data_IF_669840873866
#
_entry.id   IF_669840873866
#
_cell.length_a   1.000
_cell.length_b   1.000
_cell.length_c   1.000
_cell.angle_alpha   90.00
_cell.angle_beta   90.00
_cell.angle_gamma   90.00
#
_symmetry.space_group_name_H-M   'P 1'
#
loop_
_entity.id
_entity.type
_entity.pdbx_description
1 polymer ?
#
# COMPACT_ATOMS: atom_id res chain seq x y z
N UNK A 1 1.55 59.87 -0.21
CA UNK A 1 1.65 58.42 0.06
C UNK A 1 0.99 57.79 1.07
N UNK A 2 -0.14 57.51 0.36
CA UNK A 2 -0.26 56.10 1.10
C UNK A 2 -0.13 55.04 1.15
N UNK A 3 0.14 54.00 2.06
CA UNK A 3 0.20 52.51 2.10
C UNK A 3 -1.34 51.91 1.68
N UNK A 4 -1.17 51.23 0.60
CA UNK A 4 -2.42 50.42 0.75
C UNK A 4 -2.18 49.22 1.88
N UNK A 5 -3.13 49.07 2.55
CA UNK A 5 -2.92 48.22 3.46
C UNK A 5 -3.54 47.08 3.21
N UNK A 6 -2.98 45.74 2.57
CA UNK A 6 -3.64 44.45 2.45
C UNK A 6 -5.20 44.20 3.53
N UNK A 7 -5.98 43.78 2.59
CA UNK A 7 -7.32 43.48 3.36
C UNK A 7 -7.02 42.23 4.37
N UNK A 8 -7.08 41.81 5.79
CA UNK A 8 -6.71 40.53 6.27
C UNK A 8 -7.96 39.41 6.24
N UNK A 9 -8.63 39.73 5.38
CA UNK A 9 -9.33 38.61 5.04
C UNK A 9 -9.50 37.94 3.65
N UNK A 10 -8.47 38.43 2.89
CA UNK A 10 -8.07 37.91 1.50
C UNK A 10 -7.36 35.75 1.56
N UNK A 11 -8.32 35.24 1.20
CA UNK A 11 -7.62 33.84 1.52
C UNK A 11 -6.38 34.03 0.39
N UNK A 12 -5.45 33.78 0.92
CA UNK A 12 -4.11 32.98 0.19
C UNK A 12 -4.21 32.31 -0.67
N UNK A 13 -4.45 32.28 -2.03
CA UNK A 13 -4.81 31.18 -2.84
C UNK A 13 -3.10 30.30 -3.50
N UNK A 14 -2.33 30.85 -2.60
CA UNK A 14 -0.89 29.73 -3.04
C UNK A 14 -0.50 28.46 -2.39
N UNK A 15 -1.43 28.59 -1.03
CA UNK A 15 -0.57 28.02 -0.25
C UNK A 15 -1.56 25.85 -0.24
N UNK A 16 -2.60 25.90 -0.51
CA UNK A 16 -3.28 24.67 -0.29
C UNK A 16 -3.42 23.14 -1.16
N UNK A 17 -3.65 23.64 -2.60
CA UNK A 17 -4.12 22.41 -3.48
C UNK A 17 -2.35 21.81 -3.97
N UNK A 18 -1.41 23.15 -4.12
CA UNK A 18 0.05 22.00 -4.49
C UNK A 18 0.49 20.70 -3.79
N UNK A 19 0.29 21.50 -2.25
CA UNK A 19 0.85 21.12 -1.17
C UNK A 19 0.35 19.58 -0.80
N UNK A 20 -1.38 19.46 -1.04
CA UNK A 20 -2.13 18.42 -1.69
C UNK A 20 -1.77 17.25 -2.22
N UNK A 21 -1.88 17.54 -3.55
CA UNK A 21 -1.43 17.17 -4.73
C UNK A 21 0.00 16.26 -4.73
N UNK A 22 1.17 17.32 -4.31
CA UNK A 22 2.42 16.68 -3.50
C UNK A 22 2.30 15.32 -2.93
N UNK A 23 1.46 15.83 -2.13
CA UNK A 23 1.45 14.91 -0.62
C UNK A 23 0.60 13.48 -1.02
N UNK A 24 -0.37 13.62 -2.20
CA UNK A 24 -1.20 12.56 -2.30
C UNK A 24 0.07 11.70 -3.28
N UNK A 25 0.50 11.98 -4.23
CA UNK A 25 1.62 11.96 -4.92
C UNK A 25 2.75 10.81 -4.15
N UNK A 26 3.00 11.20 -3.05
CA UNK A 26 4.23 10.92 -2.07
C UNK A 26 3.32 9.22 -1.90
N UNK A 27 2.18 9.42 -1.10
CA UNK A 27 1.91 8.45 -0.44
C UNK A 27 0.96 7.33 -1.62
N UNK A 28 1.11 7.65 -2.75
CA UNK A 28 0.90 6.72 -4.32
C UNK A 28 1.98 6.30 -4.19
N UNK A 29 3.51 6.77 -4.48
CA UNK A 29 4.68 6.23 -4.63
C UNK A 29 4.70 5.50 -3.76
N UNK A 30 4.90 5.42 -2.43
CA UNK A 30 5.03 4.86 -1.40
C UNK A 30 4.26 3.67 -1.40
N UNK A 31 2.49 3.54 -1.67
CA UNK A 31 1.55 2.56 -1.76
C UNK A 31 2.21 1.60 -3.19
N UNK A 32 2.36 2.06 -3.95
CA UNK A 32 2.89 1.10 -4.98
C UNK A 32 4.27 0.63 -4.61
N UNK A 33 5.39 1.48 -3.88
CA UNK A 33 6.17 0.49 -3.37
C UNK A 33 6.10 -1.03 -2.29
N UNK A 34 5.31 -0.33 -1.66
CA UNK A 34 4.71 -1.88 -0.36
C UNK A 34 4.12 -2.58 -1.70
N UNK A 35 2.95 -2.22 -2.43
CA UNK A 35 2.00 -3.54 -3.46
C UNK A 35 3.10 -4.36 -3.72
N UNK A 36 4.36 -3.71 -4.66
CA UNK A 36 5.16 -4.49 -5.56
C UNK A 36 5.87 -5.27 -4.64
N UNK A 37 6.19 -5.22 -3.62
CA UNK A 37 6.64 -6.20 -2.19
C UNK A 37 6.00 -7.03 -1.76
N UNK A 38 4.75 -6.73 -1.50
CA UNK A 38 3.76 -7.75 -1.32
C UNK A 38 3.60 -8.12 -2.01
N UNK A 39 2.99 -8.03 -3.42
CA UNK A 39 2.50 -8.87 -4.65
C UNK A 39 3.42 -10.13 -4.88
N UNK A 40 4.80 -10.31 -4.95
CA UNK A 40 5.74 -10.69 -4.80
C UNK A 40 5.94 -11.89 -3.96
N UNK A 41 5.22 -11.85 -3.04
CA UNK A 41 4.51 -12.99 -1.79
C UNK A 41 3.74 -13.52 -1.80
N UNK A 42 3.17 -13.09 -3.13
CA UNK A 42 1.48 -13.76 -3.31
C UNK A 42 0.85 -13.84 -1.89
N UNK A 43 1.01 -12.55 -1.56
CA UNK A 43 -0.28 -11.82 -0.56
C UNK A 43 -1.03 -10.96 -1.13
N UNK A 44 -2.28 -11.58 -0.64
CA UNK A 44 -3.84 -10.64 -1.62
C UNK A 44 -4.19 -9.73 -0.81
N UNK A 45 -4.78 -8.59 -1.36
CA UNK A 45 -5.67 -7.55 -0.91
C UNK A 45 -6.19 -8.31 1.09
N UNK A 46 -6.74 -9.06 0.53
CA UNK A 46 -7.66 -9.54 1.79
C UNK A 46 -7.04 -10.19 2.51
N UNK A 47 -5.68 -11.08 2.81
CA UNK A 47 -4.88 -11.62 3.28
C UNK A 47 -4.09 -10.62 4.21
N UNK A 48 -3.70 -9.40 3.44
CA UNK A 48 -2.94 -8.01 3.83
C UNK A 48 -3.70 -7.51 4.84
N UNK A 49 -4.72 -7.21 4.98
CA UNK A 49 -5.61 -6.47 5.52
C UNK A 49 -6.34 -7.34 6.48
N UNK A 50 -6.44 -8.61 6.88
CA UNK A 50 -6.13 -9.92 7.97
C UNK A 50 -4.87 -9.77 8.70
N UNK A 51 -4.12 -8.97 8.01
CA UNK A 51 -2.96 -8.78 8.86
C UNK A 51 -2.94 -8.05 10.23
N UNK A 52 -2.17 -8.11 11.31
CA UNK A 52 -1.82 -7.37 12.82
C UNK A 52 -1.12 -5.59 12.02
N UNK A 53 -1.26 -5.41 13.15
CA UNK A 53 -0.66 -4.19 12.82
C UNK A 53 1.37 -4.24 12.71
N UNK A 54 1.65 -5.06 13.71
CA UNK A 54 2.96 -5.19 14.14
C UNK A 54 3.58 -6.20 12.63
N UNK A 55 2.72 -6.88 12.14
CA UNK A 55 2.90 -7.43 10.94
C UNK A 55 3.01 -6.58 9.53
N UNK A 56 2.11 -5.80 9.33
CA UNK A 56 2.16 -4.85 8.90
C UNK A 56 3.54 -3.87 8.69
N UNK A 57 3.62 -3.42 9.51
CA UNK A 57 5.04 -2.71 10.23
C UNK A 57 6.84 -3.29 9.83
N UNK A 58 6.18 -4.66 10.06
CA UNK A 58 7.75 -5.57 9.87
C UNK A 58 7.53 -5.52 7.96
N UNK A 59 6.14 -5.79 7.74
CA UNK A 59 6.34 -5.82 6.12
C UNK A 59 6.91 -4.50 5.58
N UNK A 60 6.39 -3.73 6.17
CA UNK A 60 7.56 -2.24 5.44
C UNK A 60 8.56 -1.70 6.05
N UNK A 61 9.20 -2.77 6.89
CA UNK A 61 10.54 -2.14 7.43
C UNK A 61 11.20 -3.17 6.35
N UNK A 62 10.53 -4.60 5.80
CA UNK A 62 11.50 -5.46 4.68
C UNK A 62 11.42 -5.13 3.71
N UNK A 63 9.97 -4.13 3.25
CA UNK A 63 10.21 -3.20 2.16
C UNK A 63 10.92 -2.07 1.97
N UNK A 64 12.00 -1.92 2.41
CA UNK A 64 12.64 -0.53 2.78
C UNK A 64 12.13 0.73 2.87
N UNK A 65 10.47 0.46 3.26
CA UNK A 65 9.71 1.83 3.82
C UNK A 65 9.56 2.00 5.13
N UNK A 66 9.36 3.03 5.40
CA UNK A 66 8.80 3.45 6.74
C UNK A 66 7.13 3.18 6.84
N UNK A 67 6.70 2.86 7.83
CA UNK A 67 5.24 1.96 8.15
C UNK A 67 4.70 3.06 8.28
N UNK A 68 3.21 2.74 7.18
CA UNK A 68 2.41 4.03 6.94
C UNK A 68 1.92 4.02 8.77
N UNK A 69 1.65 5.08 9.27
CA UNK A 69 0.83 5.58 10.52
C UNK A 69 -0.45 5.16 10.33
N UNK A 70 -1.13 4.78 9.22
CA UNK A 70 -3.05 4.84 9.28
C UNK A 70 -2.63 3.14 7.90
N UNK A 71 -4.22 2.99 8.57
CA UNK A 71 -4.61 2.01 7.54
C UNK A 71 -5.25 2.26 5.94
N UNK A 72 -5.57 3.63 6.25
CA UNK A 72 -5.98 3.85 4.80
C UNK A 72 -5.02 3.52 3.78
N UNK A 73 -3.56 4.17 3.68
CA UNK A 73 -2.28 3.49 2.93
C UNK A 73 -2.20 2.11 2.54
N UNK A 74 -2.51 0.88 3.92
CA UNK A 74 -2.84 -0.63 3.62
C UNK A 74 -3.72 -1.15 2.58
N UNK A 75 -4.98 0.00 2.95
CA UNK A 75 -6.42 -0.37 2.22
C UNK A 75 -5.83 0.15 0.52
N UNK A 76 -5.02 1.40 0.36
CA UNK A 76 -4.89 1.55 -1.40
C UNK A 76 -3.33 0.52 -1.91
N UNK A 77 -2.67 0.14 -0.87
CA UNK A 77 -2.01 -1.38 -1.29
C UNK A 77 -2.96 -2.07 -1.87
N UNK A 78 -3.90 -2.77 -0.66
CA UNK A 78 -4.96 -3.69 -0.70
C UNK A 78 -5.21 -3.47 -2.40
N UNK A 79 -5.91 -2.10 -2.56
CA UNK A 79 -6.49 -2.31 -4.24
C UNK A 79 -5.62 -2.99 -5.17
N UNK A 80 -4.37 -2.09 -5.10
CA UNK A 80 -3.32 -2.28 -6.15
C UNK A 80 -3.10 -4.03 -6.42
N UNK A 81 -3.32 -4.46 -5.56
CA UNK A 81 -3.11 -6.26 -5.28
C UNK A 81 -4.11 -6.54 -6.05
N UNK A 82 -5.57 -6.01 -5.95
CA UNK A 82 -6.55 -6.78 -7.07
C UNK A 82 -6.47 -6.40 -8.22
N UNK A 83 -6.10 -4.78 -8.94
CA UNK A 83 -5.78 -4.67 -9.89
C UNK A 83 -4.74 -5.51 -11.02
N UNK A 84 -3.67 -5.48 -9.56
CA UNK A 84 -2.49 -6.50 -10.32
C UNK A 84 -2.58 -7.89 -10.53
N UNK A 85 -3.61 -8.82 -9.40
CA UNK A 85 -4.68 -9.54 -9.66
C UNK A 85 -4.87 -10.13 -10.93
N UNK A 86 -6.07 -9.14 -11.21
CA UNK A 86 -6.98 -8.91 -12.06
C UNK A 86 -6.39 -8.94 -13.81
N UNK A 87 -5.01 -7.72 -13.64
CA UNK A 87 -4.02 -8.02 -14.99
C UNK A 87 -3.43 -9.17 -15.23
N UNK A 88 -2.67 -9.87 -13.64
CA UNK A 88 -1.86 -11.16 -13.91
C UNK A 88 -2.83 -11.95 -14.77
N UNK A 89 -4.30 -12.34 -14.00
CA UNK A 89 -5.29 -13.34 -14.67
C UNK A 89 -5.57 -13.23 -15.75
N UNK A 90 -5.25 -11.86 -16.62
CA UNK A 90 -6.00 -11.33 -18.53
C UNK A 90 -4.47 -11.57 -18.92
N UNK A 91 -2.96 -11.92 -18.03
CA UNK A 91 -1.92 -11.97 -19.25
C UNK A 91 -1.01 -13.02 -18.45
N UNK A 92 -1.43 -14.47 -18.43
CA UNK A 92 -0.77 -15.61 -17.90
C UNK A 92 0.34 -16.11 -18.55
N UNK A 93 0.52 -15.24 -19.61
CA UNK A 93 1.70 -15.72 -20.41
C UNK A 93 3.20 -14.31 -19.88
N UNK A 94 2.48 -13.26 -19.28
CA UNK A 94 3.34 -12.28 -19.41
C UNK A 94 4.08 -12.81 -17.68
N UNK A 95 5.67 -12.58 -17.60
CA UNK A 95 6.48 -13.00 -16.68
C UNK A 95 5.85 -12.61 -15.02
N UNK A 96 5.97 -11.24 -15.60
CA UNK A 96 5.35 -10.48 -14.29
C UNK A 96 4.01 -10.58 -13.99
N UNK A 97 3.37 -11.99 -14.24
CA UNK A 97 1.68 -12.06 -13.96
C UNK A 97 2.03 -13.14 -12.38
N UNK A 98 3.33 -13.51 -12.49
CA UNK A 98 3.94 -14.46 -11.57
C UNK A 98 4.41 -13.75 -10.41
N UNK A 99 3.60 -13.91 -9.10
CA UNK A 99 5.31 -13.40 -8.02
C UNK A 99 6.42 -14.09 -7.99
N UNK A 100 6.96 -13.22 -7.70
CA UNK A 100 8.76 -14.01 -7.57
C UNK A 100 9.03 -14.74 -6.09
N UNK A 101 8.36 -14.64 -5.31
CA UNK A 101 8.94 -15.22 -4.24
C UNK A 101 7.54 -15.77 -3.49
N UNK A 102 7.04 -16.11 -3.87
CA UNK A 102 5.89 -16.89 -3.73
C UNK A 102 5.91 -18.12 -2.43
N UNK A 103 7.02 -18.25 -2.52
CA UNK A 103 7.43 -19.41 -1.35
C UNK A 103 7.37 -18.64 0.05
N UNK A 104 7.71 -17.35 0.18
CA UNK A 104 8.06 -16.38 1.45
C UNK A 104 6.63 -16.15 1.88
N UNK A 105 5.46 -16.41 1.16
CA UNK A 105 3.91 -16.19 2.31
C UNK A 105 3.85 -16.47 3.60
N UNK A 106 4.53 -17.92 3.56
CA UNK A 106 4.08 -18.38 4.43
C UNK A 106 4.70 -17.72 6.04
N UNK A 107 6.04 -16.69 5.99
CA UNK A 107 6.34 -16.28 6.66
C UNK A 107 5.22 -15.39 7.48
N UNK A 108 4.72 -14.62 6.24
CA UNK A 108 3.92 -13.26 6.51
C UNK A 108 2.01 -14.06 6.98
N UNK A 109 1.67 -15.03 6.21
CA UNK A 109 0.25 -15.16 6.53
C UNK A 109 0.69 -17.13 6.89
N UNK A 110 -0.31 -16.91 7.66
CA UNK A 110 -0.19 -18.25 8.69
C UNK A 110 -1.05 -19.08 8.02
N UNK A 111 -1.48 -20.06 7.37
CA UNK A 111 -2.35 -20.95 6.61
C UNK A 111 -3.09 -21.64 7.98
N UNK A 112 -4.19 -21.42 7.95
CA UNK A 112 -5.02 -22.01 9.65
C UNK A 112 -4.30 -23.66 9.19
N UNK A 113 -4.54 -23.81 10.46
CA UNK A 113 -3.70 -25.67 10.51
C UNK A 113 -4.98 -25.80 10.45
N UNK A 114 -5.37 -27.46 9.40
CA UNK A 114 -6.20 -28.29 9.40
C UNK A 114 -6.13 -28.68 10.57
N UNK A 115 -8.01 -29.21 10.98
CA UNK A 115 -8.11 -29.77 12.49
C UNK A 115 -7.52 -31.22 12.62
N UNK A 116 -6.66 -31.75 13.36
CA UNK A 116 -6.36 -33.01 13.69
C UNK A 116 -7.01 -33.87 12.84
N UNK A 117 -7.13 -34.79 12.37
CA UNK A 117 -7.97 -36.05 11.61
C UNK A 117 -8.08 -36.74 12.73
N UNK A 118 -9.22 -36.99 13.34
CA UNK A 118 -9.65 -37.49 14.35
C UNK A 118 -9.23 -39.18 14.62
N UNK A 119 -8.51 -39.13 15.60
CA UNK A 119 -8.24 -40.36 16.11
C UNK A 119 -9.36 -41.98 16.37
#
# INVERSE_FOLDING_TARGET
MEPVVPDPNEPDPNVDFAHTDQAARRRHEKALGLARFVWDRAITGTELLALSDERLRKLAREAGANPPSTKETWTVVAGLLDEKTRWAQAHPDDPRSVPAHADEKITWVKPPLPPWPGR
#
